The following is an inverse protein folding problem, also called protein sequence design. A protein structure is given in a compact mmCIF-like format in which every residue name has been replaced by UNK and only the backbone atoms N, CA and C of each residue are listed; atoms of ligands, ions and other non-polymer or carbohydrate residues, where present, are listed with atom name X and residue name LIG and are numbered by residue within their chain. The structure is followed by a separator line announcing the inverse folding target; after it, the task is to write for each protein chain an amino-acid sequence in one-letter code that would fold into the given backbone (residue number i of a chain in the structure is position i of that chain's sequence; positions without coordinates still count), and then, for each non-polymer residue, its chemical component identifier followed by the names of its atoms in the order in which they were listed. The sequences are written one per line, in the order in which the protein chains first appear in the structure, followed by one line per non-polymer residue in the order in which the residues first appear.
data_IF_403748951371
#
_entry.id   IF_403748951371
#
_cell.length_a   1.000
_cell.length_b   1.000
_cell.length_c   1.000
_cell.angle_alpha   90.00
_cell.angle_beta   90.00
_cell.angle_gamma   90.00
#
_symmetry.space_group_name_H-M   'P 1'
#
loop_
_entity.id
_entity.type
_entity.pdbx_description
1 polymer ?
#
# COMPACT_ATOMS: atom_id res chain seq x y z
N UNK A 1 -0.39 2.27 -3.40
CA UNK A 1 0.30 1.23 -4.30
C UNK A 1 -0.10 1.45 -5.63
N UNK A 2 0.48 1.60 -6.76
CA UNK A 2 0.00 1.87 -7.88
C UNK A 2 -0.40 0.44 -8.76
N UNK A 3 -1.83 0.42 -8.41
CA UNK A 3 -2.37 -1.19 -9.00
C UNK A 3 -2.45 -0.97 -10.56
N UNK A 4 -2.29 0.34 -11.27
CA UNK A 4 -2.54 0.28 -12.72
C UNK A 4 -1.43 -0.41 -13.15
N UNK A 5 -0.58 -0.46 -12.60
CA UNK A 5 0.76 -1.25 -13.30
C UNK A 5 0.22 -2.84 -13.68
N UNK A 6 -0.72 -3.05 -14.00
CA UNK A 6 -0.79 -4.42 -14.93
C UNK A 6 0.53 -4.30 -15.74
N UNK A 7 0.77 -5.94 -16.23
CA UNK A 7 1.58 -6.51 -17.16
C UNK A 7 0.69 -6.02 -18.49
N UNK A 8 1.20 -5.34 -19.30
CA UNK A 8 0.67 -4.93 -20.45
C UNK A 8 1.99 -5.67 -21.33
N UNK A 9 1.03 -6.59 -22.11
CA UNK A 9 1.99 -7.21 -23.30
C UNK A 9 3.11 -6.11 -24.21
N UNK A 10 2.76 -4.84 -24.13
CA UNK A 10 3.76 -4.22 -25.13
C UNK A 10 5.07 -3.02 -23.85
N UNK A 11 4.80 -3.09 -22.45
CA UNK A 11 5.38 -2.80 -21.62
C UNK A 11 5.93 -3.90 -20.43
N UNK A 12 7.63 -3.31 -20.09
CA UNK A 12 8.00 -4.72 -19.09
C UNK A 12 8.42 -3.46 -18.02
N UNK A 13 8.12 -3.77 -16.90
CA UNK A 13 8.38 -2.79 -15.57
C UNK A 13 9.50 -3.91 -14.68
N UNK A 14 10.74 -3.01 -13.94
CA UNK A 14 11.53 -3.79 -13.28
C UNK A 14 11.87 -2.87 -12.42
N UNK A 15 11.75 -3.58 -10.77
CA UNK A 15 12.04 -3.03 -9.70
C UNK A 15 13.00 -3.86 -9.36
N UNK A 16 14.70 -2.99 -9.56
CA UNK A 16 15.67 -3.69 -8.87
C UNK A 16 16.00 -3.13 -7.40
N UNK A 17 15.96 -4.40 -6.31
CA UNK A 17 16.45 -3.63 -5.18
C UNK A 17 18.12 -4.60 -5.06
N UNK A 18 19.21 -4.41 -4.82
CA UNK A 18 20.50 -5.07 -4.57
C UNK A 18 21.37 -3.88 -3.40
N UNK A 19 22.86 -4.60 -3.82
CA UNK A 19 23.56 -3.73 -3.03
C UNK A 19 24.19 -2.72 -3.94
N UNK A 20 24.24 -2.39 -4.94
CA UNK A 20 24.65 -1.67 -5.63
C UNK A 20 23.61 -0.56 -6.17
N UNK A 21 21.86 -0.95 -6.43
CA UNK A 21 21.10 0.19 -6.90
C UNK A 21 19.55 -0.26 -6.56
N UNK A 22 19.04 0.70 -6.05
CA UNK A 22 17.61 0.34 -5.81
C UNK A 22 16.58 1.69 -6.80
N UNK A 23 16.65 1.01 -7.74
CA UNK A 23 16.17 1.70 -8.89
C UNK A 23 14.73 1.19 -9.63
N UNK A 24 13.70 1.92 -9.79
CA UNK A 24 12.67 1.36 -10.85
C UNK A 24 13.09 1.76 -12.27
N UNK A 25 12.83 0.74 -13.24
CA UNK A 25 12.73 0.96 -14.85
C UNK A 25 11.84 0.32 -15.43
N UNK A 26 11.42 1.05 -16.70
CA UNK A 26 10.23 0.49 -17.51
C UNK A 26 11.05 0.59 -19.10
N UNK A 27 10.52 -0.55 -19.90
CA UNK A 27 11.28 -0.63 -20.94
C UNK A 27 9.82 -0.96 -21.82
N UNK A 28 9.44 -0.30 -23.09
CA UNK A 28 8.78 -0.45 -24.07
C UNK A 28 9.41 -1.94 -24.98
N UNK A 29 8.34 -2.87 -25.10
CA UNK A 29 9.04 -4.08 -25.75
C UNK A 29 8.70 -3.48 -27.59
N UNK A 30 6.98 -2.97 -27.52
CA UNK A 30 7.02 -2.36 -28.96
C UNK A 30 7.61 -1.45 -28.73
N UNK A 31 8.50 -1.13 -29.70
CA UNK A 31 9.60 -0.18 -30.36
C UNK A 31 8.65 1.09 -31.07
N UNK A 32 7.70 0.75 -31.22
CA UNK A 32 6.97 1.65 -31.92
C UNK A 32 6.05 2.72 -31.43
N UNK A 33 5.75 2.19 -29.47
CA UNK A 33 5.22 2.87 -28.92
C UNK A 33 6.14 3.89 -27.96
N UNK A 34 5.78 5.38 -28.11
CA UNK A 34 6.72 6.01 -27.17
C UNK A 34 5.72 5.61 -25.87
N UNK A 35 6.46 5.76 -24.48
CA UNK A 35 5.49 6.50 -23.13
C UNK A 35 6.64 6.82 -22.46
N UNK A 36 6.56 8.11 -21.68
CA UNK A 36 7.36 8.88 -20.70
C UNK A 36 5.97 8.74 -19.51
N UNK A 37 7.25 8.77 -18.23
CA UNK A 37 6.74 9.25 -16.44
C UNK A 37 7.39 10.94 -16.46
N UNK A 38 6.29 11.38 -15.55
CA UNK A 38 6.53 12.36 -15.70
C UNK A 38 6.28 13.23 -14.57
N UNK A 39 6.53 13.73 -13.57
CA UNK A 39 6.34 14.93 -12.53
C UNK A 39 5.32 16.37 -13.05
N UNK A 40 4.29 16.25 -12.69
CA UNK A 40 3.56 17.64 -13.14
C UNK A 40 3.98 18.90 -12.29
N UNK A 41 3.97 20.21 -12.48
CA UNK A 41 3.96 20.98 -11.64
C UNK A 41 3.29 21.34 -10.22
N UNK A 42 1.87 20.64 -10.43
CA UNK A 42 1.52 20.18 -9.36
C UNK A 42 1.84 18.90 -8.01
N UNK A 43 3.25 18.38 -8.35
CA UNK A 43 3.03 16.80 -8.07
C UNK A 43 2.87 15.71 -7.89
N UNK A 44 2.44 15.53 -9.37
CA UNK A 44 1.36 14.83 -9.38
C UNK A 44 2.23 13.74 -10.68
N UNK A 45 2.53 12.43 -10.39
CA UNK A 45 3.00 11.73 -11.18
C UNK A 45 2.39 11.05 -12.50
N UNK A 46 2.84 11.65 -13.44
CA UNK A 46 2.10 11.27 -14.88
C UNK A 46 2.52 10.36 -15.53
N UNK A 47 2.13 9.18 -16.09
CA UNK A 47 2.24 7.91 -17.66
C UNK A 47 1.85 9.06 -18.31
N UNK A 48 2.56 9.79 -19.97
CA UNK A 48 2.04 9.84 -20.86
C UNK A 48 2.58 8.74 -21.41
N UNK A 49 1.56 8.04 -23.32
CA UNK A 49 1.61 7.48 -23.71
C UNK A 49 0.89 8.01 -25.71
N UNK A 50 2.11 8.44 -26.03
CA UNK A 50 2.19 8.52 -27.99
C UNK A 50 1.38 7.84 -27.89
N UNK A 51 0.05 8.64 -29.47
CA UNK A 51 -1.01 8.17 -29.77
C UNK A 51 -0.86 8.94 -31.39
N UNK A 52 -0.22 7.44 -31.90
CA UNK A 52 -0.20 8.41 -33.50
C UNK A 52 -1.65 8.74 -34.46
N UNK A 53 -2.62 8.14 -33.95
CA UNK A 53 -3.84 8.38 -34.50
C UNK A 53 -4.31 9.88 -34.34
N UNK A 54 -3.94 10.50 -33.43
CA UNK A 54 -4.49 11.70 -32.86
C UNK A 54 -3.15 12.87 -32.82
N UNK A 55 -2.11 12.25 -32.82
CA UNK A 55 -0.57 12.86 -32.76
C UNK A 55 -0.50 13.82 -31.54
N UNK A 56 -0.76 13.26 -30.47
CA UNK A 56 -0.57 13.81 -29.10
C UNK A 56 -0.47 13.32 -28.36
N UNK A 57 0.61 13.33 -26.96
CA UNK A 57 0.39 12.29 -25.77
C UNK A 57 -0.69 12.76 -25.10
N UNK A 58 -1.39 11.24 -24.89
CA UNK A 58 -2.45 10.97 -24.10
C UNK A 58 -2.20 10.59 -22.36
N UNK A 59 -2.65 10.78 -21.22
CA UNK A 59 -2.84 10.64 -20.29
C UNK A 59 -2.79 9.19 -20.23
N UNK A 60 -1.99 8.27 -19.76
CA UNK A 60 -2.42 6.64 -19.58
C UNK A 60 -2.74 6.23 -18.12
N UNK A 61 -1.72 6.93 -17.15
CA UNK A 61 -2.57 6.60 -15.60
C UNK A 61 -1.50 7.96 -14.70
N UNK A 62 -2.38 8.41 -13.55
CA UNK A 62 -1.67 9.47 -12.56
C UNK A 62 -1.72 8.56 -11.51
N UNK A 63 -1.00 9.42 -10.56
CA UNK A 63 -1.06 9.39 -9.42
C UNK A 63 -0.67 10.65 -8.37
N UNK A 64 -1.45 10.75 -7.14
CA UNK A 64 -2.49 9.88 -6.84
C UNK A 64 -4.02 9.93 -7.80
N UNK A 65 -4.48 9.33 -7.63
CA UNK A 65 -5.82 8.61 -8.14
C UNK A 65 -7.05 9.27 -7.64
N UNK A 66 -7.67 9.09 -6.67
CA UNK A 66 -8.49 9.38 -5.30
C UNK A 66 -8.13 10.28 -4.39
N UNK A 67 -8.75 9.94 -3.37
CA UNK A 67 -8.53 10.93 -2.43
C UNK A 67 -7.71 9.89 -0.93
N UNK A 68 -7.88 8.27 -1.65
CA UNK A 68 -7.38 7.27 -0.14
C UNK A 68 -6.19 7.38 -1.13
N UNK A 69 -5.92 7.91 -2.09
CA UNK A 69 -4.27 7.84 -2.22
C UNK A 69 -3.53 9.11 -1.70
N UNK A 70 -4.01 9.85 -1.36
CA UNK A 70 -4.03 11.24 -0.24
C UNK A 70 -2.87 10.82 0.73
N UNK A 71 -1.85 11.19 1.35
CA UNK A 71 -1.12 10.81 2.27
C UNK A 71 -1.78 10.58 3.59
N UNK A 72 -1.87 9.78 4.20
CA UNK A 72 -2.84 10.21 5.87
C UNK A 72 -3.72 10.86 5.62
N UNK A 73 -4.65 10.35 4.67
CA UNK A 73 -5.94 10.51 4.68
C UNK A 73 -7.17 10.41 6.02
N UNK A 74 -6.89 8.94 5.98
CA UNK A 74 -7.26 8.17 7.29
C UNK A 74 -6.31 7.97 8.28
N UNK A 75 -6.70 8.17 9.78
CA UNK A 75 -5.79 7.86 11.07
C UNK A 75 -5.51 6.63 11.09
N UNK A 76 -4.54 6.42 12.22
CA UNK A 76 -4.33 5.27 12.58
C UNK A 76 -5.17 3.81 12.70
N UNK A 77 -4.81 2.75 12.38
CA UNK A 77 -5.68 1.77 12.33
C UNK A 77 -7.00 1.73 12.22
N UNK A 78 -7.33 2.63 10.81
CA UNK A 78 -8.20 2.79 9.88
C UNK A 78 -7.78 2.66 8.52
N UNK A 79 -8.21 1.88 7.62
CA UNK A 79 -8.12 1.99 6.31
C UNK A 79 -9.46 3.07 5.59
N UNK A 80 -8.85 3.86 4.33
CA UNK A 80 -9.63 4.05 3.23
C UNK A 80 -10.12 3.30 2.31
N UNK A 81 -11.61 3.75 1.98
CA UNK A 81 -12.48 3.01 1.12
C UNK A 81 -12.97 4.08 0.72
N UNK A 82 -12.74 4.60 -1.24
CA UNK A 82 -13.28 5.06 -1.91
C UNK A 82 -15.43 4.65 -1.69
N UNK A 83 -15.43 3.32 -1.83
CA UNK A 83 -16.76 2.97 -1.75
C UNK A 83 -17.79 3.08 -0.44
N UNK A 84 -17.59 3.21 0.60
CA UNK A 84 -18.19 3.53 2.14
C UNK A 84 -18.28 5.51 1.91
N UNK A 85 -19.34 5.32 2.45
CA UNK A 85 -19.17 7.06 3.52
C UNK A 85 -19.45 6.73 5.14
N UNK A 86 -18.60 7.39 6.13
CA UNK A 86 -17.38 8.08 5.53
C UNK A 86 -16.73 7.09 5.17
N UNK A 87 -15.47 7.54 4.43
CA UNK A 87 -14.46 6.79 3.33
C UNK A 87 -13.58 6.38 4.69
N UNK A 88 -12.97 6.72 5.66
CA UNK A 88 -12.49 6.06 6.83
C UNK A 88 -12.99 4.82 7.82
N UNK A 89 -12.31 4.01 7.59
CA UNK A 89 -12.96 2.69 8.18
C UNK A 89 -12.33 1.97 9.31
N UNK A 90 -12.46 1.90 10.56
CA UNK A 90 -11.74 1.16 11.62
C UNK A 90 -11.52 0.01 11.27
N UNK A 91 -10.49 -0.30 11.23
CA UNK A 91 -10.36 -2.52 11.37
C UNK A 91 -11.14 -2.68 11.73
N UNK A 92 -11.39 -3.99 11.72
CA UNK A 92 -12.40 -4.95 12.47
C UNK A 92 -11.85 -5.11 13.65
N UNK A 93 -12.29 -4.41 15.26
CA UNK A 93 -11.73 -5.04 16.34
C UNK A 93 -11.18 -3.96 16.74
N UNK A 94 -11.11 -2.69 15.52
CA UNK A 94 -11.50 -1.65 16.49
C UNK A 94 -12.24 -0.62 16.66
N UNK A 95 -12.14 0.56 17.22
CA UNK A 95 -13.51 1.50 17.52
C UNK A 95 -12.40 2.95 17.47
N UNK A 96 -13.17 3.99 16.91
CA UNK A 96 -12.90 5.53 16.65
C UNK A 96 -12.21 5.50 17.78
N UNK A 97 -11.21 6.21 17.95
CA UNK A 97 -10.32 6.98 19.05
C UNK A 97 -11.43 8.35 19.61
N UNK A 98 -11.95 9.24 18.96
CA UNK A 98 -13.32 9.91 18.95
C UNK A 98 -14.50 9.63 18.34
N UNK A 99 -15.30 9.40 19.20
CA UNK A 99 -16.59 9.33 18.46
C UNK A 99 -17.07 10.49 17.94
N UNK A 100 -16.86 11.55 18.57
CA UNK A 100 -17.68 12.62 17.84
C UNK A 100 -16.97 13.16 16.59
N UNK A 101 -15.43 12.78 16.66
CA UNK A 101 -14.94 13.65 15.08
C UNK A 101 -15.64 12.30 14.10
N UNK A 102 -15.24 11.18 14.68
CA UNK A 102 -15.69 10.16 13.39
C UNK A 102 -17.34 10.40 13.25
N UNK A 103 -18.18 10.90 13.89
CA UNK A 103 -19.88 10.98 13.58
C UNK A 103 -19.58 12.38 12.57
N UNK A 104 -19.06 12.97 12.37
CA UNK A 104 -18.69 14.32 11.61
C UNK A 104 -17.78 14.22 10.53
N UNK A 105 -17.79 12.75 9.86
CA UNK A 105 -16.86 12.13 9.14
C UNK A 105 -15.39 12.65 9.21
N UNK A 106 -14.76 12.98 10.40
CA UNK A 106 -13.45 12.92 10.95
C UNK A 106 -12.59 12.32 11.68
N UNK A 107 -11.97 11.30 10.23
CA UNK A 107 -11.05 10.19 10.30
C UNK A 107 -9.79 10.27 11.10
N UNK A 108 -9.07 11.36 10.83
CA UNK A 108 -7.58 11.86 11.26
C UNK A 108 -6.94 11.28 13.10
N UNK A 109 -7.84 10.85 13.68
CA UNK A 109 -7.77 10.48 14.92
C UNK A 109 -7.17 9.32 14.86
N UNK A 110 -8.32 8.39 13.79
CA UNK A 110 -7.77 7.18 13.60
C UNK A 110 -8.94 5.93 14.60
N UNK A 111 -8.26 5.06 15.07
CA UNK A 111 -8.90 4.21 15.80
C UNK A 111 -8.27 3.17 16.87
N UNK A 112 -8.49 2.55 18.00
CA UNK A 112 -8.19 2.07 18.96
C UNK A 112 -8.86 0.74 19.18
N UNK A 113 -7.50 -0.08 19.31
CA UNK A 113 -8.39 -1.83 19.74
C UNK A 113 -9.38 -2.10 20.86
N UNK A 114 -10.08 -2.83 20.40
CA UNK A 114 -11.74 -2.82 21.48
C UNK A 114 -11.11 -3.28 22.56
N UNK A 115 -10.21 -4.67 22.64
CA UNK A 115 -9.29 -5.20 23.38
C UNK A 115 -7.87 -5.14 23.78
N UNK A 116 -7.10 -4.98 24.72
CA UNK A 116 -5.85 -4.87 25.04
C UNK A 116 -5.30 -6.13 24.33
N UNK A 117 -3.89 -6.05 24.08
CA UNK A 117 -3.37 -7.20 23.44
C UNK A 117 -2.94 -8.06 24.82
N UNK A 118 -2.32 -9.12 24.81
CA UNK A 118 -2.22 -10.13 25.77
C UNK A 118 -1.00 -10.39 25.40
N UNK A 119 -0.25 -10.23 24.47
CA UNK A 119 1.06 -10.74 23.41
C UNK A 119 0.88 -12.39 23.22
N UNK A 120 0.58 -13.20 24.29
CA UNK A 120 0.94 -14.25 24.26
C UNK A 120 -0.56 -15.12 24.30
N UNK A 121 -1.06 -15.65 22.91
CA UNK A 121 -2.63 -15.93 22.38
C UNK A 121 -3.27 -14.91 21.92
N UNK A 122 -2.66 -13.64 21.29
CA UNK A 122 -3.26 -12.98 20.19
C UNK A 122 -3.35 -13.61 19.00
N UNK A 123 -4.15 -12.83 18.04
CA UNK A 123 -4.34 -13.47 16.71
C UNK A 123 -4.68 -12.32 15.73
N UNK A 124 -4.59 -12.65 14.27
CA UNK A 124 -4.38 -11.67 13.52
C UNK A 124 -5.73 -12.00 12.50
N UNK A 125 -6.37 -10.65 12.44
CA UNK A 125 -7.72 -10.77 11.21
C UNK A 125 -6.84 -10.35 10.07
N UNK A 126 -7.07 -11.46 8.79
CA UNK A 126 -6.42 -10.65 7.51
C UNK A 126 -7.13 -9.92 6.55
N UNK A 127 -6.75 -9.11 6.47
CA UNK A 127 -7.59 -8.11 5.72
C UNK A 127 -6.88 -8.37 3.71
N UNK A 128 -7.61 -8.23 3.00
CA UNK A 128 -7.51 -8.50 2.07
C UNK A 128 -7.97 -7.07 0.97
N UNK A 129 -7.12 -6.66 -0.27
CA UNK A 129 -6.96 -5.73 -1.16
C UNK A 129 -6.57 -4.23 -0.59
N UNK A 130 -5.67 -4.91 0.24
CA UNK A 130 -4.96 -3.23 1.07
C UNK A 130 -3.89 -2.71 0.50
N UNK A 131 -3.99 -1.91 0.21
CA UNK A 131 -2.16 -1.09 0.28
C UNK A 131 -1.45 -1.23 1.33
N UNK A 132 -0.03 -1.97 1.29
CA UNK A 132 0.43 -2.06 2.86
C UNK A 132 0.63 -0.82 3.75
N UNK A 133 0.53 -0.97 4.64
CA UNK A 133 0.78 0.79 5.38
C UNK A 133 2.27 1.14 5.40
N UNK A 134 2.63 2.26 5.75
CA UNK A 134 3.50 3.12 5.62
C UNK A 134 5.01 2.12 6.46
N UNK A 135 5.81 1.98 5.64
CA UNK A 135 7.17 0.95 5.85
C UNK A 135 7.91 1.48 7.01
N UNK A 136 7.73 2.56 7.53
CA UNK A 136 9.03 3.36 8.17
C UNK A 136 9.35 2.77 9.65
N UNK A 137 8.24 2.11 10.07
CA UNK A 137 8.70 0.99 11.57
C UNK A 137 8.56 -0.62 11.04
N UNK A 138 8.58 -0.75 9.31
CA UNK A 138 8.78 -2.20 8.94
C UNK A 138 9.99 -2.54 8.89
N UNK A 139 10.22 -4.24 9.31
CA UNK A 139 11.39 -4.87 9.09
C UNK A 139 11.56 -6.14 8.05
N UNK A 140 12.01 -6.02 7.28
CA UNK A 140 11.78 -7.08 6.28
C UNK A 140 12.73 -8.51 5.99
N UNK A 141 12.02 -9.41 5.92
CA UNK A 141 13.07 -11.02 5.75
C UNK A 141 12.51 -11.37 4.48
N UNK A 142 13.28 -11.44 3.69
CA UNK A 142 12.90 -12.29 2.23
C UNK A 142 13.15 -13.47 2.23
N UNK A 143 13.59 -14.36 3.18
CA UNK A 143 14.04 -15.76 3.43
C UNK A 143 12.87 -16.84 4.27
N UNK A 144 12.13 -15.77 4.56
CA UNK A 144 11.14 -16.25 5.31
C UNK A 144 9.58 -16.75 4.95
N UNK A 145 8.82 -17.73 5.12
CA UNK A 145 7.59 -17.85 4.33
C UNK A 145 6.53 -17.41 5.38
N UNK A 146 5.20 -16.94 4.51
CA UNK A 146 4.36 -16.43 5.66
C UNK A 146 4.14 -16.81 6.73
N UNK A 147 4.19 -18.63 6.87
CA UNK A 147 3.86 -19.06 8.37
C UNK A 147 5.22 -18.82 9.35
N UNK A 148 6.15 -18.42 8.89
CA UNK A 148 7.05 -18.46 9.76
C UNK A 148 7.49 -16.96 10.46
N UNK A 149 6.95 -15.67 8.86
CA UNK A 149 6.92 -14.50 9.33
C UNK A 149 5.80 -14.52 10.62
N UNK A 150 4.71 -14.94 10.80
CA UNK A 150 3.43 -15.06 11.65
C UNK A 150 3.54 -15.17 12.63
N UNK A 151 4.63 -16.55 13.12
CA UNK A 151 5.33 -17.18 14.39
C UNK A 151 6.25 -15.72 15.02
N UNK A 152 6.69 -15.69 13.57
CA UNK A 152 7.62 -14.31 14.47
C UNK A 152 7.15 -13.05 14.59
N UNK A 153 5.89 -12.46 14.58
CA UNK A 153 5.35 -11.34 14.61
C UNK A 153 4.58 -11.80 15.90
N UNK A 154 4.07 -13.14 16.29
CA UNK A 154 3.23 -13.77 17.73
C UNK A 154 4.50 -13.32 18.58
N UNK A 155 5.65 -13.60 18.84
CA UNK A 155 6.59 -14.09 19.33
C UNK A 155 7.40 -12.55 19.85
N UNK A 156 7.14 -11.49 19.03
CA UNK A 156 7.69 -10.05 19.70
C UNK A 156 5.84 -9.34 19.92
N UNK A 157 6.25 -9.37 20.92
CA UNK A 157 5.17 -8.29 21.67
C UNK A 157 4.68 -7.25 21.34
N UNK A 158 5.46 -6.32 20.01
CA UNK A 158 5.38 -4.63 19.63
C UNK A 158 4.96 -5.13 18.17
N UNK A 159 4.92 -6.26 17.88
CA UNK A 159 4.65 -6.39 16.68
C UNK A 159 2.58 -6.21 16.32
N UNK A 160 2.28 -5.49 15.00
CA UNK A 160 0.99 -4.86 15.07
C UNK A 160 0.57 -5.55 13.87
N UNK A 161 1.41 -6.10 13.02
CA UNK A 161 0.98 -6.77 11.44
C UNK A 161 2.04 -7.06 10.73
N UNK A 162 1.82 -8.01 10.01
CA UNK A 162 2.66 -8.52 8.95
C UNK A 162 2.17 -8.84 7.56
N UNK A 163 2.80 -9.00 6.67
CA UNK A 163 2.16 -9.62 5.70
C UNK A 163 3.41 -10.30 4.18
N UNK A 164 3.51 -10.71 3.48
CA UNK A 164 4.31 -11.02 2.61
C UNK A 164 4.91 -9.81 1.89
N UNK A 165 6.39 -10.13 1.63
CA UNK A 165 6.69 -9.13 0.98
C UNK A 165 6.85 -8.86 -0.83
N UNK A 166 7.01 -10.24 -1.57
CA UNK A 166 6.44 -10.08 -2.84
C UNK A 166 4.90 -10.92 -3.10
N UNK A 167 4.15 -10.76 -3.61
CA UNK A 167 3.26 -11.61 -3.80
C UNK A 167 2.92 -12.72 -5.00
N UNK A 168 4.43 -12.10 -5.81
CA UNK A 168 3.99 -13.60 -6.97
C UNK A 168 4.42 -14.77 -6.41
N UNK A 169 3.75 -16.17 -7.12
CA UNK A 169 3.85 -17.30 -7.25
C UNK A 169 3.38 -17.91 -5.92
N UNK A 170 2.33 -16.95 -4.79
CA UNK A 170 1.31 -17.47 -3.94
C UNK A 170 1.98 -16.47 -2.62
N UNK A 171 3.39 -15.88 -2.89
CA UNK A 171 3.85 -14.75 -1.53
C UNK A 171 4.66 -15.70 -1.16
N UNK A 172 5.72 -14.76 -1.18
CA UNK A 172 7.22 -15.22 -0.41
C UNK A 172 7.54 -13.46 0.26
N UNK A 173 8.85 -13.59 1.28
CA UNK A 173 9.49 -12.88 2.05
C UNK A 173 8.23 -12.81 3.23
N UNK A 174 8.60 -11.70 3.91
CA UNK A 174 7.53 -11.34 5.26
C UNK A 174 8.18 -9.83 5.48
N UNK A 175 7.53 -9.10 5.47
CA UNK A 175 7.49 -7.69 6.46
C UNK A 175 6.20 -7.75 7.61
N UNK A 176 7.10 -7.02 8.45
CA UNK A 176 6.67 -6.96 10.28
C UNK A 176 6.66 -5.71 10.23
N UNK A 177 5.59 -5.23 11.04
CA UNK A 177 5.11 -4.14 11.42
C UNK A 177 5.30 -3.83 13.03
N UNK A 178 6.01 -2.49 13.28
CA UNK A 178 5.90 -2.24 14.87
C UNK A 178 5.05 -0.74 15.07
N UNK A 179 4.77 -0.79 16.09
CA UNK A 179 3.87 0.77 16.39
C UNK A 179 2.65 0.97 15.49
N UNK A 180 1.94 1.96 15.12
CA UNK A 180 0.62 2.10 14.34
C UNK A 180 1.10 1.63 12.97
N UNK A 181 -0.51 1.15 12.79
CA UNK A 181 -0.13 1.01 10.56
C UNK A 181 -0.98 2.66 10.81
N UNK A 182 -0.70 2.84 9.51
CA UNK A 182 -0.64 4.24 8.90
C UNK A 182 -1.01 4.30 7.46
N UNK A 183 -1.38 5.27 6.75
CA UNK A 183 -2.02 4.83 5.55
C UNK A 183 -2.17 3.82 4.42
N UNK A 184 -3.34 3.14 5.02
CA UNK A 184 -3.94 2.14 4.94
C UNK A 184 -4.83 2.24 3.80
#
# INVERSE_FOLDING_TARGET
GMPEMRDLDYMFNKFTANGEEVVYTFLMTNKSIYSRITLSSAGIFERYTWVPTSWEWTLFSSSPTDQCDMNEECGPYSYCDTSTSPVCNCIQGFSPKSQQQWDLADGLSGCVRRTPLSCRGDRFLRLKNMKLPDTTSAIVDMEIDEKDCKKRCLWSCNCTGFANADIRNGGSGCVIWTGELLDI
#
